data_IF_129814640634
#
_entry.id   IF_129814640634
#
_cell.length_a   1.000
_cell.length_b   1.000
_cell.length_c   1.000
_cell.angle_alpha   90.00
_cell.angle_beta   90.00
_cell.angle_gamma   90.00
#
_symmetry.space_group_name_H-M   'P 1'
#
loop_
_entity.id
_entity.type
_entity.pdbx_description
1 polymer ?
#
# COMPACT_ATOMS: atom_id res chain seq x y z
N UNK A 1 22.70 26.64 -7.69
CA UNK A 1 21.43 26.48 -7.02
C UNK A 1 20.52 25.44 -7.74
N UNK A 2 20.25 24.94 -8.94
CA UNK A 2 20.10 23.80 -9.46
C UNK A 2 20.57 22.11 -8.47
N UNK A 3 21.81 22.34 -8.35
CA UNK A 3 22.22 21.09 -7.73
C UNK A 3 22.01 20.58 -6.15
N UNK A 4 21.57 21.85 -5.58
CA UNK A 4 21.21 21.71 -3.64
C UNK A 4 19.57 21.11 -4.00
N UNK A 5 18.71 21.43 -4.92
CA UNK A 5 17.26 21.14 -4.94
C UNK A 5 17.14 19.74 -5.38
N UNK A 6 18.04 19.49 -6.22
CA UNK A 6 18.28 17.92 -6.93
C UNK A 6 18.61 17.01 -5.38
N UNK A 7 19.78 17.28 -4.87
CA UNK A 7 20.40 16.42 -3.82
C UNK A 7 19.26 16.69 -2.71
N UNK A 8 18.17 17.96 -2.18
CA UNK A 8 17.22 17.44 -1.54
C UNK A 8 15.76 16.80 -2.02
N UNK A 9 15.41 16.80 -2.74
CA UNK A 9 14.24 16.00 -3.71
C UNK A 9 15.16 14.66 -3.15
N UNK A 10 16.08 14.01 -4.00
CA UNK A 10 16.63 12.52 -4.35
C UNK A 10 16.17 12.15 -2.00
N UNK A 11 16.61 13.03 -1.69
CA UNK A 11 17.10 13.24 -0.28
C UNK A 11 15.27 11.91 0.55
N UNK A 12 14.43 13.26 0.01
CA UNK A 12 13.39 13.40 0.36
C UNK A 12 12.48 11.49 -0.18
N UNK A 13 12.58 11.41 -1.48
CA UNK A 13 12.38 10.42 -1.96
C UNK A 13 12.94 9.10 -1.18
N UNK A 14 14.26 8.97 -0.94
CA UNK A 14 14.53 7.87 -0.50
C UNK A 14 14.05 7.95 1.14
N UNK A 15 14.03 8.67 1.95
CA UNK A 15 12.86 9.18 3.01
C UNK A 15 11.62 8.15 3.22
N UNK A 16 10.90 8.83 1.98
CA UNK A 16 9.48 8.24 2.03
C UNK A 16 9.35 6.54 1.47
N UNK A 17 10.07 6.61 0.81
CA UNK A 17 10.76 5.06 0.14
C UNK A 17 10.95 4.13 1.08
N UNK A 18 11.80 4.63 1.86
CA UNK A 18 12.21 3.44 3.33
C UNK A 18 11.20 3.30 4.28
N UNK A 19 10.25 4.60 4.44
CA UNK A 19 9.02 4.43 5.44
C UNK A 19 7.76 3.90 4.40
N UNK A 20 7.90 3.68 3.31
CA UNK A 20 6.75 2.85 2.94
C UNK A 20 7.34 1.29 2.56
N UNK A 21 8.35 1.22 3.24
CA UNK A 21 9.05 -0.15 2.47
C UNK A 21 9.01 -0.48 1.45
N UNK A 22 9.27 -0.12 0.67
CA UNK A 22 8.61 0.32 -0.89
C UNK A 22 9.00 -0.94 -1.77
N UNK A 23 10.23 -2.09 -1.48
CA UNK A 23 10.52 -3.41 -1.82
C UNK A 23 9.46 -4.08 -1.35
N UNK A 24 8.95 -4.32 0.25
CA UNK A 24 8.05 -5.19 -0.05
C UNK A 24 6.89 -4.56 -0.44
N UNK A 25 6.39 -3.57 -0.89
CA UNK A 25 5.08 -3.13 -1.44
C UNK A 25 5.34 -3.55 -3.09
N UNK A 26 6.26 -3.72 -3.29
CA UNK A 26 6.92 -3.95 -5.03
C UNK A 26 6.69 -5.65 -4.59
N UNK A 27 7.22 -6.23 -3.76
CA UNK A 27 6.43 -8.22 -3.92
C UNK A 27 5.52 -8.00 -3.82
N UNK A 28 4.38 -7.37 -2.63
CA UNK A 28 3.06 -7.89 -2.54
C UNK A 28 2.55 -7.02 -4.39
N UNK A 29 3.37 -6.49 -5.28
CA UNK A 29 2.52 -5.83 -5.80
C UNK A 29 3.26 -7.10 -7.32
N UNK A 30 4.09 -8.02 -7.00
CA UNK A 30 4.29 -8.46 -8.19
C UNK A 30 3.45 -10.28 -7.45
N UNK A 31 3.47 -10.49 -6.57
CA UNK A 31 2.56 -11.50 -5.83
C UNK A 31 1.26 -11.53 -6.55
N UNK A 32 0.70 -10.50 -6.61
CA UNK A 32 -0.84 -10.17 -7.18
C UNK A 32 -0.83 -10.32 -8.81
N UNK A 33 0.34 -9.73 -9.26
CA UNK A 33 0.21 -9.57 -10.79
C UNK A 33 0.60 -11.14 -11.18
N UNK A 34 1.69 -11.84 -10.25
CA UNK A 34 1.80 -13.27 -11.11
C UNK A 34 0.50 -14.27 -10.64
N UNK A 35 -0.47 -13.76 -9.57
CA UNK A 35 -1.44 -14.70 -9.33
C UNK A 35 -2.40 -14.36 -10.57
N UNK A 36 -2.89 -13.62 -10.94
CA UNK A 36 -3.67 -13.03 -11.83
C UNK A 36 -3.45 -13.42 -13.27
N UNK A 37 -2.15 -13.33 -13.41
CA UNK A 37 -1.88 -13.45 -14.98
C UNK A 37 -1.16 -14.74 -15.24
N UNK A 38 -0.46 -15.00 -13.95
CA UNK A 38 -0.02 -16.33 -13.73
C UNK A 38 -0.72 -17.60 -13.77
N UNK A 39 -1.73 -17.32 -13.09
CA UNK A 39 -3.19 -18.31 -12.63
C UNK A 39 -4.03 -18.26 -12.39
N UNK A 40 -4.87 -17.10 -12.32
CA UNK A 40 -6.36 -16.93 -13.04
C UNK A 40 -6.89 -17.04 -14.11
N UNK A 41 -6.02 -15.91 -14.78
CA UNK A 41 -6.43 -15.47 -16.17
C UNK A 41 -6.29 -16.71 -17.03
N UNK A 42 -4.56 -17.88 -17.10
CA UNK A 42 -4.73 -19.02 -17.85
C UNK A 42 -5.86 -20.19 -17.66
N UNK A 43 -6.01 -19.70 -16.09
CA UNK A 43 -7.04 -20.95 -16.08
C UNK A 43 -8.38 -20.43 -16.24
N UNK A 44 -9.41 -19.63 -16.14
CA UNK A 44 -10.45 -19.52 -17.54
C UNK A 44 -10.24 -19.34 -18.27
N UNK A 45 -9.46 -19.20 -19.54
CA UNK A 45 -8.56 -19.24 -20.67
C UNK A 45 -9.20 -20.61 -21.28
N UNK A 46 -8.15 -21.76 -20.14
CA UNK A 46 -8.46 -23.50 -20.18
C UNK A 46 -9.74 -23.88 -20.19
N UNK A 47 -10.69 -22.97 -18.98
CA UNK A 47 -12.10 -23.91 -19.36
C UNK A 47 -13.30 -23.02 -19.65
N UNK A 48 -12.90 -21.98 -20.74
CA UNK A 48 -13.61 -21.48 -22.17
C UNK A 48 -14.21 -20.20 -21.00
N UNK A 49 -13.56 -20.09 -19.94
CA UNK A 49 -14.47 -18.97 -19.18
C UNK A 49 -14.20 -17.12 -19.55
N UNK A 50 -14.94 -16.32 -19.25
CA UNK A 50 -14.10 -14.73 -19.76
C UNK A 50 -13.88 -14.57 -18.23
N UNK A 51 -12.47 -13.94 -18.01
CA UNK A 51 -12.12 -13.58 -16.68
C UNK A 51 -13.22 -12.10 -16.06
N UNK A 52 -13.75 -12.68 -15.09
CA UNK A 52 -14.92 -12.17 -14.19
C UNK A 52 -14.55 -10.56 -13.90
N UNK A 53 -12.85 -10.00 -13.39
CA UNK A 53 -12.74 -8.63 -13.15
C UNK A 53 -12.34 -8.20 -14.70
N UNK A 54 -12.45 -6.75 -15.16
CA UNK A 54 -11.99 -6.30 -15.93
C UNK A 54 -10.73 -5.51 -15.53
N UNK A 55 -9.61 -5.46 -15.92
CA UNK A 55 -8.57 -4.63 -16.11
C UNK A 55 -8.63 -3.34 -14.54
N UNK A 56 -9.30 -2.49 -15.42
CA UNK A 56 -9.62 -1.52 -14.46
C UNK A 56 -9.70 -1.72 -13.08
N UNK A 57 -11.27 -2.84 -12.61
CA UNK A 57 -11.46 -3.18 -11.30
C UNK A 57 -10.38 -3.83 -10.86
N UNK A 58 -9.62 -4.67 -11.35
CA UNK A 58 -8.85 -5.36 -10.93
C UNK A 58 -7.16 -4.25 -10.72
N UNK A 59 -6.85 -3.16 -11.06
CA UNK A 59 -6.18 -2.73 -10.95
C UNK A 59 -6.96 -1.38 -9.70
N UNK A 60 -8.22 -1.20 -9.70
CA UNK A 60 -8.51 -0.46 -8.26
C UNK A 60 -8.20 -1.57 -7.07
N UNK A 61 -8.63 -2.94 -7.09
CA UNK A 61 -8.47 -3.97 -6.20
C UNK A 61 -6.73 -3.54 -5.32
N UNK A 62 -5.80 -3.23 -6.65
CA UNK A 62 -4.51 -3.41 -6.40
C UNK A 62 -3.93 -2.50 -5.75
N UNK A 63 -4.71 -1.13 -6.45
CA UNK A 63 -4.24 0.28 -5.80
C UNK A 63 -4.39 -0.03 -4.23
N UNK A 64 -5.45 -0.74 -3.97
CA UNK A 64 -6.35 -0.72 -2.43
C UNK A 64 -5.51 -1.51 -1.51
N UNK A 65 -5.03 -2.62 -2.10
CA UNK A 65 -3.95 -3.34 -1.18
C UNK A 65 -2.69 -2.70 -0.52
N UNK A 66 -2.23 -1.98 -1.72
CA UNK A 66 -1.14 -1.82 -1.55
C UNK A 66 -1.06 -0.14 -1.02
N UNK A 67 -2.11 0.46 -0.87
CA UNK A 67 -2.35 1.62 -0.27
C UNK A 67 -2.56 1.25 1.14
N UNK A 68 -3.59 0.21 1.42
CA UNK A 68 -3.81 0.15 3.20
C UNK A 68 -2.41 -0.79 3.49
N UNK A 69 -1.90 -1.32 2.83
CA UNK A 69 -0.63 -2.09 3.14
C UNK A 69 0.63 -1.25 3.70
N UNK A 70 0.70 -0.11 2.92
CA UNK A 70 1.57 1.03 2.41
C UNK A 70 1.34 1.99 4.15
N UNK A 71 -0.12 2.20 4.79
CA UNK A 71 -0.36 2.42 5.77
C UNK A 71 0.25 2.04 6.91
N UNK A 72 -0.26 0.20 6.32
CA UNK A 72 0.69 -0.69 7.88
C UNK A 72 1.73 -0.32 8.67
N UNK A 73 2.46 -0.20 7.08
CA UNK A 73 4.16 -0.05 7.64
C UNK A 73 4.01 1.43 8.27
N UNK A 74 3.62 2.38 7.75
CA UNK A 74 3.59 3.66 8.77
C UNK A 74 2.80 3.60 10.10
N UNK A 75 1.95 3.07 10.59
CA UNK A 75 1.25 2.92 11.47
C UNK A 75 2.04 2.08 12.81
N UNK A 76 2.82 0.78 12.03
CA UNK A 76 3.74 0.06 13.00
C UNK A 76 4.78 0.97 13.45
N UNK A 77 5.25 1.83 11.78
CA UNK A 77 6.84 2.58 12.36
C UNK A 77 6.39 3.58 13.16
N UNK A 78 5.06 4.19 13.74
CA UNK A 78 4.84 5.18 14.72
C UNK A 78 4.40 4.49 15.97
N UNK A 79 4.02 3.14 16.16
CA UNK A 79 4.06 2.55 17.82
C UNK A 79 5.70 2.77 17.99
N UNK A 80 6.39 1.56 17.21
CA UNK A 80 7.61 0.98 17.60
C UNK A 80 8.47 2.17 18.00
N UNK A 81 8.66 3.35 17.45
CA UNK A 81 9.22 4.29 18.04
C UNK A 81 10.76 4.23 19.00
N UNK A 82 9.89 4.01 20.51
CA UNK A 82 10.29 3.70 21.82
C UNK A 82 11.48 2.71 21.39
N UNK A 83 11.17 1.40 20.93
CA UNK A 83 11.73 0.54 21.04
C UNK A 83 12.88 0.06 19.66
N UNK A 84 12.64 1.35 18.34
CA UNK A 84 13.35 1.48 17.63
C UNK A 84 14.69 2.14 17.70
N UNK A 85 14.33 3.17 18.69
CA UNK A 85 15.52 4.25 19.24
C UNK A 85 16.51 3.57 20.23
N UNK A 86 16.19 2.24 20.92
CA UNK A 86 17.04 1.47 21.47
C UNK A 86 17.93 0.68 20.64
N UNK A 87 17.17 0.07 19.65
CA UNK A 87 17.50 -1.21 19.04
C UNK A 87 17.98 -0.76 17.63
N UNK A 88 17.91 0.29 16.88
CA UNK A 88 18.15 0.40 15.73
C UNK A 88 17.75 1.67 15.03
N UNK A 89 18.78 2.81 15.57
CA UNK A 89 18.69 4.28 15.84
C UNK A 89 18.91 4.96 14.62
N UNK A 90 19.77 4.10 14.01
CA UNK A 90 20.12 4.52 12.21
C UNK A 90 18.85 4.37 11.37
N UNK A 91 17.92 3.57 11.70
CA UNK A 91 16.73 3.03 10.81
C UNK A 91 15.54 4.01 11.00
N UNK A 92 15.67 4.37 12.00
CA UNK A 92 14.54 5.19 12.46
C UNK A 92 14.01 6.51 11.86
N UNK A 93 12.68 6.44 10.88
CA UNK A 93 12.43 7.08 10.16
C UNK A 93 11.36 7.85 10.76
N UNK A 94 10.73 7.62 11.66
CA UNK A 94 9.61 8.39 12.10
C UNK A 94 10.12 8.84 13.54
N UNK A 95 10.16 10.24 13.79
CA UNK A 95 10.59 10.70 15.13
C UNK A 95 12.17 11.49 14.63
N UNK A 96 12.40 11.37 13.40
CA UNK A 96 13.97 11.87 13.05
C UNK A 96 13.71 12.64 11.67
N UNK A 97 13.75 11.44 10.69
CA UNK A 97 13.28 12.50 8.99
C UNK A 97 11.91 13.12 8.68
N UNK A 98 10.78 12.42 9.39
CA UNK A 98 9.19 12.48 9.29
C UNK A 98 9.07 12.82 10.96
N UNK A 99 7.95 14.18 10.76
CA UNK A 99 7.27 14.02 12.22
C UNK A 99 6.38 13.37 12.73
N UNK A 100 6.21 12.74 13.86
CA UNK A 100 4.97 11.43 14.14
C UNK A 100 3.32 12.47 13.14
N UNK A 101 3.60 13.57 13.39
CA UNK A 101 2.01 14.52 13.12
C UNK A 101 1.60 13.85 11.39
N UNK A 102 2.91 14.43 10.61
CA UNK A 102 3.20 13.33 9.31
C UNK A 102 3.14 12.42 9.13
N UNK A 103 3.32 11.42 9.98
CA UNK A 103 2.85 10.30 10.08
C UNK A 103 1.56 9.70 9.81
N UNK A 104 1.03 9.96 10.75
CA UNK A 104 -0.66 10.28 11.01
C UNK A 104 -1.40 10.57 9.94
N UNK A 105 -0.84 12.31 9.51
CA UNK A 105 -1.55 12.38 8.12
C UNK A 105 -1.69 11.35 7.08
N UNK A 106 -0.39 10.50 6.38
CA UNK A 106 -0.19 9.81 5.78
C UNK A 106 -0.96 8.77 5.94
N UNK A 107 -0.67 7.85 7.37
CA UNK A 107 -1.34 6.92 7.42
C UNK A 107 -2.80 7.19 7.23
N UNK A 108 -3.80 7.87 7.57
CA UNK A 108 -4.88 8.52 7.10
C UNK A 108 -5.38 8.52 5.92
N UNK A 109 -4.43 9.30 5.34
CA UNK A 109 -4.55 9.48 3.68
C UNK A 109 -4.61 8.39 3.09
N UNK A 110 -3.63 7.48 2.90
CA UNK A 110 -3.13 6.03 2.22
C UNK A 110 -4.77 5.27 2.66
N UNK A 111 -5.29 4.74 3.95
CA UNK A 111 -6.30 4.07 3.99
C UNK A 111 -7.60 4.45 3.46
N UNK A 112 -7.56 6.02 3.28
CA UNK A 112 -9.05 6.67 3.01
C UNK A 112 -8.67 6.38 1.25
N UNK A 113 -7.97 7.04 0.68
CA UNK A 113 -7.42 6.22 -0.34
C UNK A 113 -7.51 5.08 -0.80
N UNK A 114 -7.36 4.16 -0.13
CA UNK A 114 -7.44 2.33 -0.25
C UNK A 114 -8.94 2.00 -0.40
N UNK A 115 -9.27 2.69 0.79
CA UNK A 115 -10.89 2.42 1.30
C UNK A 115 -11.66 2.81 0.13
N UNK A 116 -11.46 4.09 -0.41
CA UNK A 116 -12.44 4.25 -1.92
C UNK A 116 -12.04 3.74 -3.11
N UNK A 117 -10.95 3.63 -3.23
CA UNK A 117 -10.87 2.42 -4.71
C UNK A 117 -10.69 1.50 -4.25
N UNK A 118 -10.70 0.49 -3.26
CA UNK A 118 -11.73 -1.01 -2.79
C UNK A 118 -12.78 -0.50 -2.93
N UNK A 119 -13.41 0.38 -2.21
CA UNK A 119 -14.81 0.64 -2.65
C UNK A 119 -15.55 0.33 -3.85
N UNK A 120 -14.95 1.66 -4.69
CA UNK A 120 -15.21 1.98 -6.03
C UNK A 120 -15.33 0.08 -6.73
N UNK A 121 -14.17 -0.50 -7.21
CA UNK A 121 -13.96 -1.83 -6.78
C UNK A 121 -15.53 -3.03 -6.76
N UNK A 122 -15.74 -2.96 -5.45
CA UNK A 122 -16.58 -3.78 -5.05
C UNK A 122 -17.83 -3.50 -5.52
N UNK A 123 -17.93 -2.31 -5.59
CA UNK A 123 -19.31 -2.10 -6.37
C UNK A 123 -19.33 -2.13 -7.35
N UNK A 124 -18.45 -2.54 -8.27
CA UNK A 124 -18.51 -2.58 -9.45
C UNK A 124 -18.11 -4.35 -9.80
N UNK A 125 -18.02 -4.59 -9.14
CA UNK A 125 -18.35 -5.93 -9.14
C UNK A 125 -19.38 -6.88 -8.88
N UNK A 126 -20.49 -5.83 -8.19
CA UNK A 126 -21.92 -6.53 -7.24
C UNK A 126 -21.84 -7.03 -6.45
N UNK A 127 -20.88 -6.81 -6.03
CA UNK A 127 -20.85 -7.80 -4.53
C UNK A 127 -19.97 -6.91 -3.11
N UNK A 128 -21.44 -5.92 -2.69
CA UNK A 128 -21.15 -5.55 -1.37
C UNK A 128 -20.38 -5.93 -0.14
N UNK A 129 -20.77 -7.30 -0.29
CA UNK A 129 -19.89 -8.41 1.01
C UNK A 129 -18.28 -8.04 0.83
N UNK A 130 -17.81 -7.63 -0.24
CA UNK A 130 -16.53 -7.69 -0.51
C UNK A 130 -15.84 -6.31 0.41
N UNK A 131 -16.84 -5.10 0.63
CA UNK A 131 -16.88 -3.97 1.28
C UNK A 131 -16.28 -4.50 2.46
N UNK A 132 -17.15 -5.50 3.44
CA UNK A 132 -16.54 -6.10 4.57
C UNK A 132 -15.01 -6.64 4.89
N UNK A 133 -14.45 -6.95 3.74
CA UNK A 133 -13.11 -7.20 3.63
C UNK A 133 -12.46 -6.20 3.93
N UNK A 134 -12.62 -5.47 3.32
CA UNK A 134 -11.86 -3.68 3.33
C UNK A 134 -11.82 -3.16 4.36
N UNK A 135 -12.70 -2.91 5.28
CA UNK A 135 -13.07 -2.18 6.31
C UNK A 135 -12.70 -3.14 7.68
N UNK A 136 -13.04 -4.41 7.27
CA UNK A 136 -11.65 -5.39 8.40
C UNK A 136 -10.49 -5.28 8.39
N UNK A 137 -9.63 -4.85 7.31
CA UNK A 137 -8.48 -4.95 6.95
C UNK A 137 -7.56 -3.41 7.35
N UNK A 138 -8.46 -2.50 7.01
CA UNK A 138 -8.96 -1.48 8.44
C UNK A 138 -8.61 -1.42 10.08
N UNK A 139 -9.54 -2.37 10.57
CA UNK A 139 -9.79 -2.20 11.75
C UNK A 139 -8.32 -3.21 12.22
N UNK A 140 -7.74 -4.15 11.48
CA UNK A 140 -7.08 -5.08 12.07
C UNK A 140 -5.47 -4.25 12.25
N UNK A 141 -5.57 -2.73 11.63
CA UNK A 141 -4.06 -2.30 11.39
C UNK A 141 -3.96 -0.91 12.35
#
# INVERSE_FOLDING_TARGET
>A
MGKSLLCRIKTQFTVYARLLRWINLLMILLIVLIIRYGFFLPLYMAIGLASPLSHTIYFLVVLSIVLITAAGYIVNDIYDQKIDRLNKPTRLVIGQAVSVSRGWILYVALNIFGLISGGIAALQIEQPMLLWLFVLSFGLL
#
